data_IF_751203154207
#
_entry.id   IF_751203154207
#
_cell.length_a   1.000
_cell.length_b   1.000
_cell.length_c   1.000
_cell.angle_alpha   90.00
_cell.angle_beta   90.00
_cell.angle_gamma   90.00
#
_symmetry.space_group_name_H-M   'P 1'
#
loop_
_entity.id
_entity.type
_entity.pdbx_description
1 polymer ?
#
# COMPACT_ATOMS: atom_id res chain seq x y z
N UNK A 1 -29.55 -41.13 29.33
CA UNK A 1 -30.93 -40.03 28.71
C UNK A 1 -29.97 -39.59 26.99
N UNK A 2 -30.56 -40.26 26.05
CA UNK A 2 -30.49 -39.64 24.91
C UNK A 2 -31.69 -38.86 24.48
N UNK A 3 -30.72 -37.31 24.23
CA UNK A 3 -31.39 -36.57 24.05
C UNK A 3 -31.40 -36.07 22.30
N UNK A 4 -32.74 -37.49 21.71
CA UNK A 4 -33.04 -36.92 20.66
C UNK A 4 -33.15 -35.24 20.20
N UNK A 5 -31.87 -35.09 19.00
CA UNK A 5 -32.16 -33.60 18.31
C UNK A 5 -32.73 -33.81 17.31
N UNK A 6 -33.98 -33.14 16.88
CA UNK A 6 -34.71 -32.90 15.78
C UNK A 6 -33.98 -32.44 14.60
N UNK A 7 -34.01 -33.54 14.17
CA UNK A 7 -33.22 -33.32 12.42
C UNK A 7 -34.15 -32.26 11.99
N UNK A 8 -34.24 -30.90 11.74
CA UNK A 8 -34.93 -30.06 11.22
C UNK A 8 -34.78 -30.30 9.55
N UNK A 9 -35.83 -30.52 8.54
CA UNK A 9 -35.70 -30.93 7.78
C UNK A 9 -35.48 -29.75 6.88
N UNK A 10 -34.71 -29.25 6.14
CA UNK A 10 -34.22 -28.06 5.00
C UNK A 10 -34.94 -27.39 4.06
N UNK A 11 -36.11 -26.79 4.40
CA UNK A 11 -36.51 -26.41 3.55
C UNK A 11 -36.33 -26.11 2.10
N UNK A 12 -37.01 -25.95 0.74
CA UNK A 12 -36.78 -25.79 -0.32
C UNK A 12 -36.29 -24.46 -0.44
N UNK A 13 -36.29 -23.72 0.50
CA UNK A 13 -35.45 -21.93 0.56
C UNK A 13 -34.33 -22.09 0.83
N UNK A 14 -34.20 -22.61 1.83
CA UNK A 14 -32.97 -23.06 2.64
C UNK A 14 -31.73 -23.97 2.13
N UNK A 15 -32.25 -24.76 1.17
CA UNK A 15 -31.56 -25.72 0.34
C UNK A 15 -31.15 -24.44 -1.18
N UNK A 16 -32.10 -24.14 -1.60
CA UNK A 16 -31.77 -22.66 -2.70
C UNK A 16 -30.45 -21.83 -2.02
N UNK A 17 -30.84 -21.10 -0.60
CA UNK A 17 -29.79 -19.83 -0.36
C UNK A 17 -28.65 -20.82 -0.07
N UNK A 18 -28.25 -21.81 0.40
CA UNK A 18 -27.31 -22.59 0.37
C UNK A 18 -26.56 -22.99 -1.16
N UNK A 19 -27.64 -23.31 -2.02
CA UNK A 19 -26.51 -23.58 -3.16
C UNK A 19 -26.24 -21.91 -3.82
N UNK A 20 -27.34 -21.01 -3.57
CA UNK A 20 -26.13 -20.05 -3.89
C UNK A 20 -25.14 -19.41 -2.99
N UNK A 21 -25.02 -19.76 -2.03
CA UNK A 21 -23.82 -19.58 -1.22
C UNK A 21 -22.35 -20.28 -1.70
N UNK A 22 -22.65 -21.82 -2.18
CA UNK A 22 -21.90 -22.34 -2.25
C UNK A 22 -21.34 -22.35 -4.21
N UNK A 23 -22.06 -22.02 -5.28
CA UNK A 23 -21.94 -20.92 -6.07
C UNK A 23 -21.10 -19.59 -6.07
N UNK A 24 -21.73 -18.87 -5.16
CA UNK A 24 -20.38 -17.99 -4.96
C UNK A 24 -19.30 -18.17 -4.47
N UNK A 25 -19.12 -19.06 -3.70
CA UNK A 25 -18.00 -19.53 -3.29
C UNK A 25 -17.25 -19.91 -4.25
N UNK A 26 -17.42 -20.64 -4.94
CA UNK A 26 -16.94 -21.53 -5.93
C UNK A 26 -16.30 -20.58 -7.36
N UNK A 27 -17.03 -19.08 -7.28
CA UNK A 27 -17.41 -18.25 -8.60
C UNK A 27 -15.84 -17.66 -7.31
N UNK A 28 -15.90 -17.27 -6.04
CA UNK A 28 -15.00 -16.84 -5.52
C UNK A 28 -13.41 -16.76 -5.39
N UNK A 29 -13.75 -18.86 -5.35
CA UNK A 29 -12.09 -19.61 -5.33
C UNK A 29 -11.74 -18.97 -6.62
N UNK A 30 -12.57 -19.33 -7.94
CA UNK A 30 -11.45 -19.59 -9.26
C UNK A 30 -11.02 -17.72 -9.20
N UNK A 31 -11.77 -16.67 -8.58
CA UNK A 31 -10.43 -15.64 -8.77
C UNK A 31 -9.52 -15.95 -7.50
N UNK A 32 -9.23 -16.50 -6.55
CA UNK A 32 -7.74 -16.80 -5.61
C UNK A 32 -6.78 -16.40 -5.92
N UNK A 33 -6.18 -16.59 -7.63
CA UNK A 33 -4.83 -16.20 -7.75
C UNK A 33 -5.22 -14.84 -7.88
N UNK A 34 -6.06 -14.12 -8.60
CA UNK A 34 -5.98 -12.65 -8.52
C UNK A 34 -6.13 -12.00 -7.31
N UNK A 35 -7.13 -12.90 -6.89
CA UNK A 35 -7.19 -12.01 -5.00
C UNK A 35 -5.74 -12.22 -4.29
N UNK A 36 -5.56 -13.30 -4.42
CA UNK A 36 -3.88 -13.27 -3.61
C UNK A 36 -2.70 -12.29 -4.26
N UNK A 37 -2.34 -11.80 -5.55
CA UNK A 37 -1.75 -11.33 -6.29
C UNK A 37 -2.23 -9.84 -5.55
N UNK A 38 -3.50 -9.46 -5.69
CA UNK A 38 -3.94 -7.93 -5.33
C UNK A 38 -3.71 -7.83 -3.71
N UNK A 39 -4.04 -8.94 -2.57
CA UNK A 39 -4.59 -8.66 -1.41
C UNK A 39 -3.14 -9.39 -0.98
N UNK A 40 -2.08 -9.96 -1.40
CA UNK A 40 -1.18 -10.66 -0.81
C UNK A 40 -1.47 -12.21 -0.30
N UNK A 41 -0.32 -12.68 0.07
CA UNK A 41 -0.98 -13.85 0.65
C UNK A 41 -1.80 -14.06 2.34
N UNK A 42 -3.62 -14.50 2.42
CA UNK A 42 -3.84 -14.07 3.45
C UNK A 42 -3.20 -15.36 4.72
N UNK A 43 -2.96 -16.03 3.97
CA UNK A 43 -2.27 -17.15 5.10
C UNK A 43 -1.10 -16.83 6.13
N UNK A 44 -1.62 -16.95 7.24
CA UNK A 44 -0.89 -16.48 8.36
C UNK A 44 0.17 -17.23 8.48
N UNK A 45 1.35 -16.50 7.83
CA UNK A 45 2.76 -17.16 7.32
C UNK A 45 3.11 -17.21 8.91
N UNK A 46 3.88 -18.20 9.44
CA UNK A 46 4.61 -18.02 10.45
C UNK A 46 5.90 -17.12 10.40
N UNK A 47 6.24 -16.82 11.68
CA UNK A 47 6.82 -15.26 11.51
C UNK A 47 8.43 -15.89 11.66
N UNK A 48 9.37 -15.57 10.13
CA UNK A 48 11.03 -16.25 10.50
C UNK A 48 10.98 -15.33 11.73
N UNK A 49 12.22 -16.66 12.70
CA UNK A 49 12.93 -15.61 13.90
C UNK A 49 14.28 -14.92 13.07
N UNK A 50 14.58 -13.71 13.51
CA UNK A 50 15.50 -12.96 12.90
C UNK A 50 16.33 -13.12 14.01
N UNK A 51 17.63 -12.83 14.10
CA UNK A 51 18.73 -12.55 15.08
C UNK A 51 17.99 -10.92 15.59
N UNK A 52 18.56 -10.13 16.66
CA UNK A 52 18.53 -9.10 17.23
C UNK A 52 18.86 -7.86 16.54
N UNK A 53 20.23 -8.33 15.95
CA UNK A 53 20.36 -7.45 14.92
C UNK A 53 19.63 -6.90 13.82
N UNK A 54 19.67 -8.34 12.97
CA UNK A 54 18.99 -8.31 11.80
C UNK A 54 17.19 -8.05 11.89
N UNK A 55 16.87 -7.66 13.08
CA UNK A 55 15.19 -7.73 12.92
C UNK A 55 15.14 -5.92 13.60
N UNK A 56 16.25 -5.39 14.62
CA UNK A 56 16.46 -3.89 14.46
C UNK A 56 16.81 -3.47 12.88
N UNK A 57 17.87 -3.97 12.25
CA UNK A 57 17.96 -3.24 10.88
C UNK A 57 16.59 -3.08 9.80
N UNK A 58 15.83 -4.02 10.59
CA UNK A 58 14.40 -4.25 9.49
C UNK A 58 13.63 -3.33 9.73
N UNK A 59 13.93 -2.88 10.60
CA UNK A 59 12.77 -1.72 12.12
C UNK A 59 13.33 -0.46 11.32
N UNK A 60 14.30 -0.36 10.92
CA UNK A 60 15.24 0.73 10.64
C UNK A 60 15.07 1.81 9.02
N UNK A 61 14.88 0.20 8.19
CA UNK A 61 14.84 0.39 7.06
C UNK A 61 13.40 0.07 6.19
N UNK A 62 12.49 -0.18 6.95
CA UNK A 62 11.13 -0.81 7.35
C UNK A 62 10.25 0.46 7.88
N UNK A 63 8.90 0.77 7.66
CA UNK A 63 7.20 0.79 8.61
C UNK A 63 7.15 -0.28 9.10
N UNK A 64 7.90 -1.38 9.78
CA UNK A 64 8.32 -2.29 10.45
C UNK A 64 8.09 -3.26 9.96
N UNK A 65 8.29 -4.64 10.76
CA UNK A 65 8.70 -5.78 10.54
C UNK A 65 7.83 -6.83 10.42
N UNK A 66 7.44 -6.12 9.09
CA UNK A 66 6.10 -7.21 8.65
C UNK A 66 6.83 -8.70 8.40
N UNK A 67 5.31 -9.52 8.28
CA UNK A 67 6.00 -10.96 8.26
C UNK A 67 6.35 -11.58 6.55
N UNK A 68 6.02 -10.74 5.47
CA UNK A 68 7.17 -10.86 4.67
C UNK A 68 8.23 -10.25 4.56
N UNK A 69 8.55 -8.87 5.12
CA UNK A 69 9.93 -8.56 5.12
C UNK A 69 10.62 -9.21 6.29
N UNK A 70 9.95 -9.73 7.10
CA UNK A 70 11.02 -11.19 7.97
C UNK A 70 11.22 -12.08 7.39
N UNK A 71 10.39 -13.22 6.73
CA UNK A 71 10.60 -13.82 5.66
C UNK A 71 11.50 -13.61 4.62
N UNK A 72 11.25 -12.44 3.83
CA UNK A 72 12.50 -12.44 2.92
C UNK A 72 13.77 -12.38 3.14
N UNK A 73 13.80 -11.12 4.68
CA UNK A 73 15.44 -11.15 5.11
C UNK A 73 16.01 -12.81 5.88
N UNK A 74 15.26 -13.37 6.15
CA UNK A 74 15.64 -14.48 6.74
C UNK A 74 15.85 -15.88 5.59
N UNK A 75 15.23 -15.62 4.52
CA UNK A 75 15.44 -16.01 2.79
C UNK A 75 16.95 -15.81 2.45
N UNK A 76 17.03 -14.31 2.07
CA UNK A 76 18.23 -14.38 1.24
C UNK A 76 19.58 -13.82 1.79
N UNK A 77 18.97 -13.36 3.15
CA UNK A 77 19.74 -12.39 4.50
C UNK A 77 19.71 -11.05 4.60
N UNK A 78 20.71 -10.42 5.37
CA UNK A 78 20.96 -8.71 5.74
C UNK A 78 21.34 -8.12 4.38
N UNK A 79 22.37 -8.57 3.97
CA UNK A 79 23.15 -8.24 2.78
C UNK A 79 21.98 -8.06 1.32
N UNK A 80 21.79 -9.29 1.21
CA UNK A 80 20.84 -8.95 -0.07
C UNK A 80 19.54 -8.69 0.46
N UNK A 81 19.29 -8.31 1.28
CA UNK A 81 17.65 -7.67 1.36
C UNK A 81 17.95 -5.90 1.24
N UNK A 82 19.35 -5.58 1.73
CA UNK A 82 19.55 -4.22 1.23
C UNK A 82 19.57 -3.82 0.15
N UNK A 83 20.09 -4.50 -0.70
CA UNK A 83 20.91 -4.45 -1.61
C UNK A 83 19.46 -4.48 -3.20
N UNK A 84 18.74 -5.47 -2.55
CA UNK A 84 17.41 -5.55 -3.01
C UNK A 84 16.51 -4.37 -2.86
N UNK A 85 16.46 -3.55 -1.76
CA UNK A 85 15.40 -2.45 -1.38
C UNK A 85 16.32 -1.34 -1.77
N UNK A 86 17.23 -1.65 -2.31
CA UNK A 86 18.20 -0.50 -3.54
C UNK A 86 18.04 -0.12 -4.65
N UNK A 87 18.05 -1.43 -5.24
CA UNK A 87 17.24 -1.72 -6.34
C UNK A 87 15.86 -1.95 -6.67
N UNK A 88 14.93 -0.89 -5.83
CA UNK A 88 13.89 -0.68 -5.82
C UNK A 88 12.72 -1.03 -6.90
N UNK A 89 13.62 -0.22 -8.52
CA UNK A 89 12.47 -0.57 -9.48
C UNK A 89 12.49 -1.85 -9.82
N UNK A 90 13.26 -2.21 -9.12
CA UNK A 90 13.48 -4.03 -10.10
C UNK A 90 12.38 -4.71 -9.04
N UNK A 91 11.83 -4.40 -7.90
CA UNK A 91 10.58 -4.75 -7.24
C UNK A 91 9.17 -4.81 -7.78
N UNK A 92 8.81 -6.32 -7.70
CA UNK A 92 7.41 -5.82 -7.91
C UNK A 92 6.41 -5.45 -7.05
N UNK A 93 5.41 -4.38 -7.13
CA UNK A 93 5.06 -4.13 -6.36
C UNK A 93 3.51 -3.56 -6.87
N UNK A 94 3.17 -4.71 -7.98
CA UNK A 94 1.96 -4.68 -8.37
C UNK A 94 0.44 -4.46 -8.10
N UNK A 95 0.32 -5.01 -6.78
CA UNK A 95 -0.66 -4.58 -5.53
C UNK A 95 -0.86 -3.44 -5.16
N UNK A 96 0.49 -2.28 -4.83
CA UNK A 96 0.52 -1.45 -4.43
C UNK A 96 0.06 -0.70 -5.31
N UNK A 97 0.51 -0.30 -6.66
CA UNK A 97 0.61 0.20 -7.80
C UNK A 97 -1.11 0.07 -7.74
N UNK A 98 -1.78 -1.01 -7.96
CA UNK A 98 -3.15 -1.14 -8.35
C UNK A 98 -3.74 -0.24 -7.53
N UNK A 99 -3.98 -0.13 -6.23
CA UNK A 99 -4.41 0.71 -5.12
C UNK A 99 -4.10 2.27 -5.42
N UNK A 100 -2.86 2.33 -5.76
CA UNK A 100 -2.49 3.79 -6.01
C UNK A 100 -3.41 4.56 -7.44
N UNK A 101 -3.86 3.70 -8.22
CA UNK A 101 -4.12 3.62 -9.67
C UNK A 101 -5.63 4.33 -9.58
N UNK A 102 -6.39 4.14 -8.37
CA UNK A 102 -7.61 4.61 -8.15
C UNK A 102 -7.68 5.97 -7.99
N UNK A 103 -6.64 6.53 -7.82
CA UNK A 103 -6.48 8.20 -6.98
C UNK A 103 -6.34 8.92 -8.13
N UNK A 104 -6.92 10.12 -8.22
CA UNK A 104 -6.86 10.51 -9.88
C UNK A 104 -5.88 11.77 -9.75
N UNK A 105 -5.23 12.37 -8.75
CA UNK A 105 -4.73 13.71 -8.55
C UNK A 105 -3.14 13.28 -8.68
N UNK A 106 -2.53 11.86 -8.23
CA UNK A 106 -1.45 11.84 -8.07
C UNK A 106 -0.36 11.49 -9.37
N UNK A 107 -0.91 11.60 -10.63
CA UNK A 107 0.00 11.92 -11.65
C UNK A 107 -0.35 12.95 -12.32
N UNK A 108 -0.62 13.96 -11.86
CA UNK A 108 -1.45 15.11 -12.01
C UNK A 108 -0.30 16.86 -12.61
N UNK A 109 0.12 17.37 -13.52
CA UNK A 109 0.67 18.15 -13.42
C UNK A 109 0.30 19.46 -12.01
N UNK A 110 1.09 20.90 -12.24
CA UNK A 110 0.70 21.92 -11.30
C UNK A 110 -0.60 22.67 -11.63
N UNK A 111 -0.41 22.73 -12.98
CA UNK A 111 -1.62 23.08 -13.80
C UNK A 111 -2.82 22.47 -13.66
N UNK A 112 -2.91 21.30 -13.62
CA UNK A 112 -4.32 20.64 -13.66
C UNK A 112 -5.07 20.20 -12.42
N UNK A 113 -3.80 20.16 -11.51
CA UNK A 113 -4.16 20.53 -9.79
C UNK A 113 -4.67 21.60 -9.52
N UNK A 114 -4.24 22.67 -10.08
CA UNK A 114 -4.35 23.84 -10.06
C UNK A 114 -6.06 24.15 -9.97
N UNK A 115 -6.53 23.59 -11.20
CA UNK A 115 -7.52 23.62 -12.09
C UNK A 115 -8.77 22.73 -11.47
N UNK A 116 -8.24 21.66 -10.50
CA UNK A 116 -9.21 20.78 -9.68
C UNK A 116 -9.58 21.39 -8.39
N UNK A 117 -8.61 22.29 -8.31
CA UNK A 117 -8.47 22.60 -6.70
C UNK A 117 -9.09 23.86 -6.85
N UNK A 118 -9.48 24.90 -7.67
CA UNK A 118 -10.18 26.07 -7.89
C UNK A 118 -12.10 25.59 -8.47
N UNK A 119 -12.04 24.37 -8.78
CA UNK A 119 -13.48 23.76 -9.12
C UNK A 119 -14.30 24.04 -7.92
N UNK A 120 -14.60 24.63 -7.32
CA UNK A 120 -15.24 25.12 -6.42
C UNK A 120 -16.85 24.49 -7.01
N UNK A 121 -17.23 24.05 -7.58
CA UNK A 121 -19.00 24.03 -8.19
C UNK A 121 -19.04 22.67 -8.82
N UNK A 122 -18.20 21.71 -9.27
CA UNK A 122 -18.09 20.32 -9.85
C UNK A 122 -18.16 19.40 -9.02
N UNK A 123 -18.36 19.40 -7.51
CA UNK A 123 -18.54 18.34 -6.44
C UNK A 123 -16.83 18.02 -6.05
N UNK A 124 -15.78 18.43 -6.55
CA UNK A 124 -14.76 18.32 -6.06
C UNK A 124 -14.57 18.64 -4.94
N UNK A 125 -13.97 18.66 -3.52
CA UNK A 125 -13.82 18.97 -2.24
C UNK A 125 -12.54 19.90 -2.90
N UNK A 126 -12.12 20.76 -2.59
CA UNK A 126 -10.99 21.51 -2.21
C UNK A 126 -10.29 20.28 -1.70
N UNK A 127 -10.16 19.87 -0.44
CA UNK A 127 -9.36 18.83 0.20
C UNK A 127 -9.25 17.80 -0.73
N UNK A 128 -9.83 17.38 -1.89
CA UNK A 128 -9.38 16.15 -2.93
C UNK A 128 -7.56 16.06 -2.98
N UNK A 129 -7.26 17.12 -3.63
CA UNK A 129 -5.60 16.32 -3.75
C UNK A 129 -4.81 16.34 -2.66
N UNK A 130 -4.68 17.33 -1.32
CA UNK A 130 -4.17 16.61 -0.44
C UNK A 130 -4.67 15.35 0.45
N UNK A 131 -5.88 15.19 0.26
CA UNK A 131 -6.52 13.59 0.55
C UNK A 131 -5.84 12.47 -0.25
N UNK A 132 -5.48 12.53 -1.59
CA UNK A 132 -5.59 11.46 -2.16
C UNK A 132 -3.67 11.44 -2.08
N UNK A 133 -2.80 12.42 -1.78
CA UNK A 133 -1.88 12.38 -1.61
C UNK A 133 -1.05 11.54 -0.28
N UNK A 134 -2.22 12.37 1.03
CA UNK A 134 -2.27 11.66 2.45
C UNK A 134 -2.46 9.87 2.25
N UNK A 135 -3.63 9.81 1.79
CA UNK A 135 -4.26 8.30 1.67
C UNK A 135 -2.78 7.38 0.82
N UNK A 136 -2.52 7.90 -0.32
CA UNK A 136 -1.64 6.81 -0.78
C UNK A 136 -0.40 6.93 -0.12
N UNK A 137 0.39 8.38 0.28
CA UNK A 137 1.38 7.56 1.15
C UNK A 137 1.57 6.92 2.41
N UNK A 138 0.11 7.02 2.75
CA UNK A 138 -0.17 5.49 4.25
C UNK A 138 -0.33 4.17 3.27
N UNK A 139 -0.87 3.81 2.13
CA UNK A 139 -1.13 3.00 1.18
C UNK A 139 0.30 2.26 1.03
N UNK A 140 1.11 3.62 0.84
CA UNK A 140 2.83 2.92 0.47
C UNK A 140 3.34 2.47 1.63
N UNK A 141 3.62 3.00 2.59
CA UNK A 141 3.82 2.63 4.08
C UNK A 141 3.60 1.40 4.10
N UNK A 142 2.23 0.83 4.25
CA UNK A 142 1.22 -0.24 4.55
C UNK A 142 1.43 -1.09 4.07
N UNK A 143 1.64 -1.13 2.24
CA UNK A 143 1.53 -1.83 1.64
C UNK A 143 2.51 -2.44 0.82
N UNK A 144 3.72 -1.41 0.26
CA UNK A 144 4.65 -1.52 -0.66
C UNK A 144 5.41 -2.54 -0.10
N UNK A 145 6.04 -3.05 -1.17
CA UNK A 145 7.37 -3.84 -0.99
C UNK A 145 8.54 -3.39 -1.13
N UNK A 146 8.43 -1.91 -1.29
CA UNK A 146 9.79 -1.09 -1.50
C UNK A 146 10.28 -0.48 -0.54
N UNK A 147 10.35 -1.13 0.68
CA UNK A 147 10.18 -0.27 2.05
C UNK A 147 10.91 0.87 2.44
N UNK A 148 12.60 0.57 1.91
CA UNK A 148 13.79 1.47 2.29
C UNK A 148 13.30 2.37 1.41
N UNK A 149 13.01 2.86 0.28
CA UNK A 149 12.91 3.38 -0.56
C UNK A 149 11.37 4.52 -0.06
N UNK A 150 10.61 3.94 0.41
CA UNK A 150 9.36 5.10 0.93
C UNK A 150 9.59 5.09 2.59
N UNK A 151 10.45 4.88 2.92
CA UNK A 151 11.18 5.24 4.45
C UNK A 151 11.97 6.54 4.64
N UNK A 152 12.70 6.38 2.58
CA UNK A 152 13.44 7.48 2.00
C UNK A 152 12.74 8.70 1.97
N UNK A 153 11.80 8.30 1.21
CA UNK A 153 10.23 9.35 0.83
C UNK A 153 9.95 10.23 2.06
N UNK A 154 9.72 9.18 3.04
CA UNK A 154 8.86 9.98 4.32
C UNK A 154 9.89 11.03 4.86
N UNK A 155 11.01 10.47 4.95
CA UNK A 155 12.47 10.88 5.73
C UNK A 155 12.49 12.59 4.88
N UNK A 156 12.75 12.33 3.44
CA UNK A 156 13.12 13.49 2.87
C UNK A 156 11.60 14.77 2.58
N UNK A 157 10.77 14.40 2.68
CA UNK A 157 9.31 14.98 3.10
C UNK A 157 9.34 15.60 3.65
N UNK A 158 9.87 14.78 5.20
CA UNK A 158 9.65 15.33 6.65
C UNK A 158 11.08 16.69 6.74
N UNK A 159 12.21 15.75 5.89
CA UNK A 159 13.09 17.10 6.41
C UNK A 159 13.41 18.93 5.40
N UNK A 160 12.64 18.73 4.17
CA UNK A 160 12.33 19.58 3.18
C UNK A 160 10.83 20.11 4.49
N UNK A 161 9.83 19.80 4.73
CA UNK A 161 8.45 19.96 5.28
C UNK A 161 7.66 21.29 4.87
N UNK A 162 7.39 21.13 3.68
CA UNK A 162 6.57 21.85 3.21
C UNK A 162 5.31 22.03 3.73
N UNK A 163 4.89 23.07 4.57
CA UNK A 163 3.52 22.96 4.94
C UNK A 163 2.11 23.34 4.02
N UNK A 164 1.54 22.12 3.53
CA UNK A 164 0.73 21.96 2.93
C UNK A 164 -0.40 23.09 2.89
N UNK A 165 -1.03 23.51 4.18
CA UNK A 165 -2.20 24.47 4.33
C UNK A 165 -1.58 26.03 3.43
N UNK A 166 -0.62 26.24 3.42
CA UNK A 166 0.37 27.55 2.96
C UNK A 166 -0.40 27.40 1.30
N UNK A 167 -0.54 28.28 0.99
CA UNK A 167 -1.17 28.73 0.14
C UNK A 167 -1.17 27.78 -1.22
N UNK A 168 -0.83 27.78 -2.16
CA UNK A 168 -0.57 26.98 -2.94
C UNK A 168 0.36 25.69 -3.11
N UNK A 169 0.38 25.41 -1.98
CA UNK A 169 1.22 24.54 -1.68
C UNK A 169 0.03 23.08 -1.07
N UNK A 170 -1.14 23.08 -1.20
CA UNK A 170 -2.14 22.36 -0.62
C UNK A 170 -2.11 21.60 -2.24
N UNK A 171 -1.94 22.51 -3.27
CA UNK A 171 -1.85 21.34 -4.15
C UNK A 171 -0.81 20.95 -5.14
N UNK A 172 0.52 21.91 -5.12
CA UNK A 172 1.75 21.71 -5.17
C UNK A 172 2.71 20.57 -4.05
N UNK A 173 2.24 20.59 -3.24
CA UNK A 173 3.03 19.23 -2.69
C UNK A 173 2.80 18.31 -3.20
N UNK A 174 1.68 17.68 -4.08
CA UNK A 174 1.38 16.47 -5.19
C UNK A 174 2.46 16.91 -5.89
N UNK A 175 3.24 17.04 -6.34
CA UNK A 175 4.29 17.84 -7.39
C UNK A 175 5.29 17.52 -7.11
N UNK A 176 5.74 18.01 -6.07
CA UNK A 176 6.71 17.98 -4.84
C UNK A 176 7.04 16.59 -4.77
N UNK A 177 6.15 15.84 -4.17
CA UNK A 177 6.14 14.47 -3.98
C UNK A 177 6.76 13.51 -5.03
N UNK A 178 6.18 13.90 -6.22
CA UNK A 178 5.97 13.09 -7.52
C UNK A 178 7.39 13.54 -7.99
N UNK A 179 7.80 14.60 -8.24
CA UNK A 179 9.09 15.19 -9.23
C UNK A 179 9.90 15.92 -8.47
N UNK A 180 10.50 15.56 -7.23
CA UNK A 180 11.33 16.17 -6.64
C UNK A 180 11.16 15.01 -5.67
N UNK A 181 10.76 14.74 -4.75
CA UNK A 181 11.06 13.72 -3.32
C UNK A 181 11.50 12.35 -3.88
N UNK A 182 10.16 11.68 -4.51
CA UNK A 182 10.55 10.28 -4.97
C UNK A 182 11.41 10.14 -6.02
N UNK A 183 11.60 11.01 -7.29
CA UNK A 183 12.39 10.78 -8.11
C UNK A 183 13.49 10.94 -7.84
N UNK A 184 14.50 11.52 -6.31
CA UNK A 184 15.32 11.43 -6.09
C UNK A 184 15.79 10.88 -5.18
N UNK A 185 14.93 10.63 -4.03
CA UNK A 185 14.62 9.78 -2.46
C UNK A 185 16.13 8.89 -2.15
N UNK A 186 16.39 7.94 -3.39
CA UNK A 186 17.79 7.55 -3.15
C UNK A 186 18.83 7.95 -4.37
N UNK A 187 19.16 8.87 -4.66
CA UNK A 187 19.35 9.21 -5.55
C UNK A 187 20.67 10.51 -4.87
N UNK A 188 21.38 11.42 -5.43
CA UNK A 188 22.39 12.82 -4.53
C UNK A 188 21.23 13.67 -3.99
N UNK A 189 22.07 13.94 -2.96
CA UNK A 189 21.15 15.11 -2.41
C UNK A 189 21.48 16.70 -3.24
N UNK A 190 22.14 16.55 -3.70
CA UNK A 190 22.39 17.94 -4.61
C UNK A 190 20.86 17.96 -5.81
N UNK A 191 20.70 16.60 -5.99
CA UNK A 191 19.60 16.62 -7.53
C UNK A 191 17.98 16.93 -6.64
N UNK A 192 17.97 16.64 -5.34
CA UNK A 192 17.08 16.87 -4.26
C UNK A 192 17.25 18.38 -4.12
N UNK A 193 17.90 19.43 -4.31
CA UNK A 193 18.08 20.75 -4.02
C UNK A 193 18.18 21.50 -5.25
#
# INVERSE_FOLDING_TARGET
>A
LITNYPITMLSRRDFLKLGALVTASAALASCAPVYRKILGDLTITAWASLNPRDFMMLNRITFGARVEERNRLAEIGLQNYIEEQLDFELIDDFSCDLQLSTFKTLDKDANELEAISNQLFDGYDRETVPNELRQATLIRQLYSKRQLYEVMVDFWSDHFNIFIEKGECFYLKTVDDSEVIRKHALGSFHDLV
#
